data_IF_379816014830
#
_entry.id   IF_379816014830
#
_cell.length_a   1.000
_cell.length_b   1.000
_cell.length_c   1.000
_cell.angle_alpha   90.00
_cell.angle_beta   90.00
_cell.angle_gamma   90.00
#
_symmetry.space_group_name_H-M   'P 1'
#
loop_
_entity.id
_entity.type
_entity.pdbx_description
1 polymer ?
#
# COMPACT_ATOMS: atom_id res chain seq x y z
N UNK A 1 -4.71 25.34 -26.94
CA UNK A 1 -5.04 23.94 -26.68
C UNK A 1 -3.33 23.28 -26.59
N UNK A 2 -2.91 23.80 -25.64
CA UNK A 2 -1.53 23.16 -24.87
C UNK A 2 -1.80 21.83 -24.65
N UNK A 3 -0.70 21.19 -25.08
CA UNK A 3 -0.24 20.03 -24.56
C UNK A 3 0.06 19.99 -23.48
N UNK A 4 -0.72 19.30 -22.32
CA UNK A 4 0.49 19.36 -20.66
C UNK A 4 0.41 17.53 -21.02
N UNK A 5 1.74 17.82 -21.30
CA UNK A 5 2.22 16.19 -21.77
C UNK A 5 3.21 16.29 -20.43
N UNK A 6 2.61 15.84 -19.24
CA UNK A 6 4.06 15.48 -17.94
C UNK A 6 2.68 14.32 -17.29
N UNK A 7 3.15 13.16 -17.51
CA UNK A 7 2.94 12.39 -16.84
C UNK A 7 3.72 11.85 -15.87
N UNK A 8 3.63 12.70 -14.88
CA UNK A 8 5.03 12.94 -13.41
C UNK A 8 3.92 12.01 -12.59
N UNK A 9 5.53 10.85 -12.42
CA UNK A 9 5.20 9.42 -11.99
C UNK A 9 3.81 9.43 -10.80
N UNK A 10 3.28 8.41 -11.40
CA UNK A 10 1.86 7.64 -11.05
C UNK A 10 2.83 6.64 -10.59
N UNK A 11 3.04 6.72 -8.83
CA UNK A 11 3.08 5.48 -8.38
C UNK A 11 2.03 4.25 -8.43
N UNK A 12 3.08 3.11 -8.16
CA UNK A 12 1.52 1.65 -7.89
C UNK A 12 0.78 1.95 -7.00
N UNK A 13 1.31 2.25 -6.11
CA UNK A 13 0.54 2.12 -4.58
C UNK A 13 0.72 3.83 -3.97
N UNK A 14 -0.23 4.37 -3.85
CA UNK A 14 -0.24 5.63 -3.30
C UNK A 14 0.18 6.26 -1.92
N UNK A 15 -0.26 5.08 -1.13
CA UNK A 15 0.54 5.57 0.19
C UNK A 15 2.02 5.91 0.34
N UNK A 16 3.08 4.79 -0.67
CA UNK A 16 4.06 4.23 -0.94
C UNK A 16 4.63 5.94 -1.58
N UNK A 17 3.92 6.22 -3.04
CA UNK A 17 4.09 7.29 -3.84
C UNK A 17 4.26 8.75 -3.02
N UNK A 18 2.99 8.62 -2.42
CA UNK A 18 2.84 9.85 -1.17
C UNK A 18 4.37 9.76 0.04
N UNK A 19 4.32 9.02 0.34
CA UNK A 19 5.92 8.73 1.57
C UNK A 19 7.08 9.22 0.79
N UNK A 20 7.28 7.96 -0.53
CA UNK A 20 8.16 8.99 -1.23
C UNK A 20 8.54 10.26 -1.79
N UNK A 21 7.43 10.95 -2.19
CA UNK A 21 7.12 12.69 -2.48
C UNK A 21 7.33 13.23 -1.52
N UNK A 22 6.79 13.10 0.08
CA UNK A 22 7.36 13.37 1.16
C UNK A 22 8.65 13.27 1.77
N UNK A 23 9.60 12.25 1.26
CA UNK A 23 10.88 12.26 2.03
C UNK A 23 11.82 13.09 0.33
N UNK A 24 11.65 13.01 -0.45
CA UNK A 24 11.98 13.65 -1.85
C UNK A 24 12.15 15.05 -1.61
N UNK A 25 11.10 15.75 -0.65
CA UNK A 25 11.48 17.24 -0.48
C UNK A 25 11.98 17.42 0.49
N UNK A 26 12.86 16.47 0.93
CA UNK A 26 13.81 16.59 2.48
C UNK A 26 15.23 15.84 1.13
N UNK A 27 15.43 16.17 -0.27
CA UNK A 27 16.66 15.13 -0.62
C UNK A 27 17.08 13.47 -0.13
N UNK A 28 15.78 12.86 0.14
CA UNK A 28 15.95 11.86 0.75
C UNK A 28 14.98 10.66 -0.45
N UNK A 29 16.12 10.40 -1.82
CA UNK A 29 15.36 9.74 -2.13
C UNK A 29 15.51 8.39 -1.90
N UNK A 30 14.04 7.81 -2.41
CA UNK A 30 13.81 6.38 -1.93
C UNK A 30 13.32 5.71 -3.33
N UNK A 31 13.36 4.68 -3.58
CA UNK A 31 12.32 3.75 -4.49
C UNK A 31 11.04 3.20 -3.82
N UNK A 32 9.89 3.10 -4.25
CA UNK A 32 8.43 2.59 -3.75
C UNK A 32 8.81 0.82 -3.30
N UNK A 33 9.72 0.31 -4.17
CA UNK A 33 9.78 -1.04 -3.76
C UNK A 33 11.01 -1.01 -2.48
N UNK A 34 11.98 0.24 -2.51
CA UNK A 34 12.46 -0.57 -0.87
C UNK A 34 11.18 0.19 0.69
N UNK A 35 10.77 1.39 0.35
CA UNK A 35 10.15 1.42 1.05
C UNK A 35 8.70 0.48 1.50
N UNK A 36 8.47 0.07 0.38
CA UNK A 36 7.20 -1.10 0.43
C UNK A 36 8.01 -2.74 1.40
N UNK A 37 9.29 -2.77 1.24
CA UNK A 37 10.26 -3.83 1.82
C UNK A 37 10.35 -3.38 3.10
N UNK A 38 11.16 -1.90 3.56
CA UNK A 38 11.43 -1.85 4.46
C UNK A 38 9.89 -1.29 5.42
N UNK A 39 9.17 -1.12 5.27
CA UNK A 39 7.75 -0.81 5.87
C UNK A 39 7.06 -2.15 6.29
N UNK A 40 7.07 -3.64 5.46
CA UNK A 40 6.71 -4.74 5.15
C UNK A 40 5.16 -4.79 4.98
N UNK A 41 4.97 -3.60 3.65
CA UNK A 41 3.46 -3.67 3.25
C UNK A 41 2.79 -4.30 2.79
N UNK A 42 4.15 -5.99 2.31
CA UNK A 42 3.47 -7.04 2.06
C UNK A 42 2.67 -7.85 2.74
N UNK A 43 1.46 -8.25 2.55
CA UNK A 43 0.95 -9.33 3.45
C UNK A 43 -0.53 -10.09 2.70
N UNK A 44 -1.63 -10.25 3.34
CA UNK A 44 -3.00 -10.60 2.69
C UNK A 44 -3.90 -10.53 3.68
N UNK A 45 -5.12 -10.05 2.96
CA UNK A 45 -6.33 -10.10 3.73
C UNK A 45 -7.65 -10.38 2.88
N UNK A 46 -8.52 -10.75 3.84
CA UNK A 46 -9.43 -11.27 2.43
C UNK A 46 -10.66 -11.17 4.06
N UNK A 47 -12.03 -10.70 3.69
CA UNK A 47 -13.11 -10.87 3.95
C UNK A 47 -14.52 -10.97 3.35
N UNK A 48 -15.20 -11.89 4.23
CA UNK A 48 -16.48 -12.22 3.07
C UNK A 48 -17.92 -11.54 3.46
N UNK A 49 -18.21 -11.21 1.84
CA UNK A 49 -20.00 -10.70 2.07
C UNK A 49 -20.50 -10.48 2.95
N UNK A 50 -20.96 -11.51 4.24
CA UNK A 50 -21.95 -12.12 5.31
C UNK A 50 -21.35 -10.62 6.22
N UNK A 51 -20.38 -9.79 6.08
CA UNK A 51 -20.29 -8.80 6.91
C UNK A 51 -20.89 -7.17 6.66
N UNK A 52 -21.91 -7.15 5.56
CA UNK A 52 -22.24 -5.95 4.84
C UNK A 52 -21.10 -5.23 3.80
N UNK A 53 -19.92 -5.85 4.54
CA UNK A 53 -19.01 -5.05 3.54
C UNK A 53 -18.28 -5.60 2.18
N UNK A 54 -18.44 -4.97 1.09
CA UNK A 54 -17.96 -5.66 -0.26
C UNK A 54 -16.81 -6.98 0.19
N UNK A 55 -17.02 -7.67 -0.89
CA UNK A 55 -15.42 -9.17 -0.36
C UNK A 55 -14.71 -8.07 -0.42
N UNK A 56 -13.53 -8.19 -0.08
CA UNK A 56 -12.20 -7.36 -0.18
C UNK A 56 -11.21 -8.27 -0.72
N UNK A 57 -10.04 -8.38 -1.17
CA UNK A 57 -9.22 -9.13 -1.25
C UNK A 57 -7.82 -8.44 -1.42
N UNK A 58 -6.84 -8.12 -0.29
CA UNK A 58 -5.35 -7.30 -0.93
C UNK A 58 -4.45 -8.07 -0.53
N UNK A 59 -3.40 -7.59 -1.21
CA UNK A 59 -2.41 -8.12 -1.17
C UNK A 59 -1.08 -7.26 0.07
N UNK A 60 -1.67 -6.23 0.55
CA UNK A 60 -1.40 -5.59 1.33
C UNK A 60 -1.42 -6.21 3.29
N UNK A 61 -0.59 -5.50 4.09
CA UNK A 61 -0.91 -6.16 5.18
C UNK A 61 -1.86 -5.50 6.42
N UNK A 62 -1.84 -3.87 6.39
CA UNK A 62 -2.65 -3.35 6.73
C UNK A 62 -3.33 -2.19 6.12
N UNK A 63 -3.93 -1.23 7.13
CA UNK A 63 -4.66 -0.43 6.23
C UNK A 63 -3.32 0.97 6.05
N UNK A 64 -4.05 2.33 5.32
CA UNK A 64 -3.14 3.61 5.46
C UNK A 64 -2.55 4.07 6.58
N UNK A 65 -3.40 3.85 7.66
CA UNK A 65 -2.53 4.83 9.30
C UNK A 65 -1.54 3.56 9.73
N UNK A 66 -2.02 1.88 9.77
CA UNK A 66 -0.79 1.20 10.44
C UNK A 66 0.23 0.83 9.56
N UNK A 67 0.65 1.36 8.45
CA UNK A 67 1.63 1.61 7.57
C UNK A 67 2.34 3.24 7.64
N UNK A 68 1.70 3.96 7.59
CA UNK A 68 2.08 5.19 8.52
C UNK A 68 2.42 5.55 9.48
N UNK A 69 1.94 4.20 10.46
CA UNK A 69 2.37 4.55 12.15
C UNK A 69 3.73 3.55 11.97
N UNK A 70 4.03 2.14 10.78
CA UNK A 70 4.85 2.11 10.64
C UNK A 70 6.19 3.08 10.22
N UNK A 71 5.76 4.06 9.05
CA UNK A 71 6.73 4.50 8.51
C UNK A 71 7.40 5.58 9.43
N UNK A 72 6.36 6.44 10.80
CA UNK A 72 6.61 7.44 11.62
C UNK A 72 7.71 6.39 12.72
N UNK A 73 7.58 5.22 12.79
CA UNK A 73 8.66 4.56 13.99
C UNK A 73 10.02 4.61 13.06
N UNK A 74 10.04 4.84 11.91
CA UNK A 74 11.56 4.42 11.61
C UNK A 74 12.42 5.50 11.64
N UNK A 75 11.12 7.41 11.74
CA UNK A 75 12.16 8.29 11.50
C UNK A 75 12.99 8.49 12.76
N UNK A 76 13.71 9.06 12.86
CA UNK A 76 14.67 9.50 13.75
C UNK A 76 14.33 10.36 14.73
N UNK A 77 13.55 11.24 14.13
CA UNK A 77 13.01 12.35 15.22
C UNK A 77 11.41 12.04 14.62
N UNK A 78 10.14 12.27 15.39
CA UNK A 78 9.07 11.38 15.40
C UNK A 78 8.42 13.04 14.37
N UNK A 79 7.46 13.30 13.73
CA UNK A 79 6.75 14.04 12.81
C UNK A 79 5.74 15.02 13.80
N UNK A 80 6.05 16.34 13.87
CA UNK A 80 4.88 16.99 14.28
C UNK A 80 3.84 16.95 13.98
N UNK A 81 2.39 16.81 14.81
CA UNK A 81 1.41 16.76 14.65
C UNK A 81 0.58 18.16 15.20
N UNK A 82 -0.12 18.35 14.23
CA UNK A 82 -0.81 19.78 14.50
C UNK A 82 -2.60 19.34 14.44
N UNK A 83 -3.66 19.69 15.40
CA UNK A 83 -4.63 19.21 15.17
C UNK A 83 -5.84 20.68 15.12
N UNK A 84 -6.67 20.80 14.12
CA UNK A 84 -7.34 21.65 13.75
C UNK A 84 -9.36 21.25 13.82
N UNK A 85 -9.86 21.87 14.29
CA UNK A 85 -11.38 22.32 14.73
C UNK A 85 -12.01 23.03 13.38
N UNK A 86 -10.98 23.60 12.65
CA UNK A 86 -11.20 24.35 11.70
C UNK A 86 -10.39 24.70 10.04
N UNK A 87 -11.20 23.68 8.95
CA UNK A 87 -10.42 24.13 7.56
C UNK A 87 -9.76 25.36 7.23
N UNK A 88 -9.78 26.38 7.54
CA UNK A 88 -9.36 27.86 7.11
C UNK A 88 -8.02 27.66 7.96
N UNK A 89 -8.34 27.48 9.39
CA UNK A 89 -7.15 27.68 9.97
C UNK A 89 -6.03 26.62 10.03
N UNK A 90 -6.57 25.67 9.42
CA UNK A 90 -6.02 23.92 9.13
C UNK A 90 -5.07 24.66 7.82
N UNK A 91 -5.88 25.46 6.63
CA UNK A 91 -5.21 25.03 5.17
C UNK A 91 -4.09 26.70 5.27
N UNK A 92 -4.41 27.54 6.29
CA UNK A 92 -3.51 28.73 6.83
C UNK A 92 -2.50 28.04 7.48
N UNK A 93 -2.31 27.41 8.46
CA UNK A 93 -1.05 27.02 8.87
C UNK A 93 -0.20 25.98 7.58
N UNK A 94 -1.16 25.17 7.05
CA UNK A 94 -0.19 24.43 5.90
C UNK A 94 0.54 25.48 4.93
N UNK A 95 -0.22 26.97 4.48
CA UNK A 95 0.70 27.33 3.73
C UNK A 95 2.12 28.36 4.73
N UNK A 96 1.73 28.13 6.00
CA UNK A 96 3.17 28.92 6.94
C UNK A 96 4.00 27.73 6.41
N UNK A 97 3.60 26.92 7.09
CA UNK A 97 4.57 25.20 7.09
C UNK A 97 5.47 25.63 5.84
N UNK A 98 4.72 25.57 4.50
CA UNK A 98 5.36 25.36 3.05
C UNK A 98 6.07 26.56 2.96
N UNK A 99 5.80 27.93 3.10
CA UNK A 99 6.50 29.14 3.49
C UNK A 99 8.00 29.33 4.04
N UNK A 100 7.99 28.59 5.60
CA UNK A 100 8.44 27.90 6.16
C UNK A 100 10.00 27.24 5.40
N UNK A 101 10.08 26.38 4.36
CA UNK A 101 10.51 25.39 3.92
C UNK A 101 10.25 23.63 4.60
N UNK A 102 8.82 23.86 5.62
CA UNK A 102 8.64 22.44 6.15
C UNK A 102 7.62 21.96 4.71
N UNK A 103 7.25 20.71 4.82
CA UNK A 103 6.19 19.98 4.21
C UNK A 103 4.81 19.30 4.97
N UNK A 104 3.92 19.87 4.91
CA UNK A 104 3.04 19.07 5.25
C UNK A 104 2.17 18.05 4.57
N UNK A 105 1.81 17.10 5.52
CA UNK A 105 0.82 15.89 4.93
C UNK A 105 -0.41 16.09 6.09
N UNK A 106 -1.60 15.82 4.99
CA UNK A 106 -2.68 15.89 5.63
C UNK A 106 -3.65 14.29 5.30
N UNK A 107 -4.14 14.16 6.43
CA UNK A 107 -5.34 12.81 5.82
C UNK A 107 -6.75 13.34 5.32
N UNK A 108 -6.76 12.47 3.86
CA UNK A 108 -7.83 12.88 3.35
C UNK A 108 -8.74 11.97 3.01
N UNK A 109 -10.02 11.95 2.69
CA UNK A 109 -11.13 10.64 2.36
C UNK A 109 -11.02 10.72 0.79
N UNK A 110 -10.74 9.78 0.56
CA UNK A 110 -11.00 9.76 -1.16
C UNK A 110 -12.25 10.00 -1.78
N UNK A 111 -13.11 9.48 -1.36
CA UNK A 111 -14.25 9.55 -1.63
C UNK A 111 -14.90 11.06 -1.87
N UNK A 112 -14.38 11.69 -1.21
CA UNK A 112 -14.46 13.53 -2.00
C UNK A 112 -13.23 13.92 -2.70
N UNK A 113 -12.50 12.96 -3.04
CA UNK A 113 -11.21 13.53 -4.30
C UNK A 113 -11.48 13.59 -5.24
N UNK A 114 -11.64 14.46 -6.35
CA UNK A 114 -12.12 13.57 -7.79
C UNK A 114 -10.89 13.33 -8.46
N UNK A 115 -11.35 12.14 -9.07
CA UNK A 115 -10.24 11.09 -9.89
C UNK A 115 -9.67 9.90 -9.28
N UNK A 116 -9.75 9.93 -7.77
CA UNK A 116 -9.02 9.03 -7.09
C UNK A 116 -10.06 8.71 -7.05
N UNK A 117 -8.92 6.81 -6.81
CA UNK A 117 -9.87 5.61 -7.12
C UNK A 117 -11.56 5.08 -6.31
N UNK A 118 -11.72 5.65 -5.00
CA UNK A 118 -12.67 5.60 -4.59
C UNK A 118 -13.45 6.58 -4.37
N UNK A 119 -13.40 7.75 -5.04
CA UNK A 119 -14.45 8.87 -5.52
C UNK A 119 -15.42 8.29 -5.74
N UNK A 120 -16.44 8.92 -5.03
CA UNK A 120 -18.37 8.71 -4.54
C UNK A 120 -18.32 6.89 -4.97
N UNK A 121 -17.26 6.38 -4.12
CA UNK A 121 -17.73 4.80 -3.82
C UNK A 121 -17.26 4.44 -2.73
N UNK A 122 -16.43 4.68 -2.41
CA UNK A 122 -15.79 4.36 -0.73
C UNK A 122 -15.56 5.34 0.59
N UNK A 123 -15.42 5.76 1.22
CA UNK A 123 -15.03 6.08 2.52
C UNK A 123 -13.54 5.29 2.67
N UNK A 124 -12.43 6.29 2.25
CA UNK A 124 -11.15 5.72 2.67
C UNK A 124 -10.06 6.84 2.58
N UNK A 125 -9.25 6.73 4.16
CA UNK A 125 -8.30 8.08 4.27
C UNK A 125 -6.97 7.49 3.96
N UNK A 126 -6.56 8.79 3.40
CA UNK A 126 -4.97 8.43 3.00
C UNK A 126 -4.46 9.84 3.26
N UNK A 127 -2.79 9.57 3.29
CA UNK A 127 -2.22 10.36 3.78
C UNK A 127 -1.73 11.25 2.54
N UNK A 128 -1.49 12.60 2.21
CA UNK A 128 -1.47 13.12 0.62
C UNK A 128 -0.18 14.36 1.36
N UNK A 129 0.48 14.86 0.33
CA UNK A 129 1.57 15.71 0.76
C UNK A 129 1.14 16.69 0.35
N UNK A 130 0.89 17.59 0.90
CA UNK A 130 1.04 19.13 0.33
C UNK A 130 2.24 19.57 -0.20
N UNK A 131 1.93 20.30 -1.55
CA UNK A 131 3.46 20.62 -2.17
C UNK A 131 2.89 22.37 -2.40
N UNK A 132 1.99 22.73 -2.52
CA UNK A 132 1.50 24.45 -3.12
C UNK A 132 0.75 24.65 -2.29
N UNK A 133 0.49 25.82 -1.71
CA UNK A 133 -0.34 26.72 -1.48
C UNK A 133 -0.76 28.16 -2.04
N UNK A 134 -2.14 28.74 -2.95
CA UNK A 134 -2.69 29.75 -3.26
C UNK A 134 -4.05 30.41 -2.82
N UNK A 135 -3.73 31.47 -2.71
CA UNK A 135 -5.62 32.25 -2.46
C UNK A 135 -6.60 31.04 -2.28
N UNK A 136 -6.99 30.86 -3.20
CA UNK A 136 -7.78 29.83 -3.91
C UNK A 136 -7.72 28.49 -3.68
N UNK A 137 -6.70 27.83 -3.56
CA UNK A 137 -6.47 26.46 -3.86
C UNK A 137 -5.02 25.98 -3.06
N UNK A 138 -5.34 24.74 -3.40
CA UNK A 138 -4.03 24.17 -3.09
C UNK A 138 -3.71 22.81 -3.35
N UNK A 139 -1.77 22.65 -3.77
CA UNK A 139 -1.98 21.85 -4.94
C UNK A 139 -1.33 20.37 -3.48
N UNK A 140 -1.89 19.27 -3.73
CA UNK A 140 -1.96 18.26 -3.21
C UNK A 140 -0.80 17.26 -4.30
N UNK A 141 -0.17 16.28 -3.52
CA UNK A 141 0.54 15.12 -4.58
C UNK A 141 -0.34 13.45 -3.33
N UNK A 142 -1.79 13.09 -4.44
CA UNK A 142 -1.89 11.97 -4.22
C UNK A 142 -1.99 10.99 -4.86
N UNK A 143 -0.67 10.00 -4.86
CA UNK A 143 -0.71 9.06 -6.28
C UNK A 143 -0.07 10.26 -7.44
N UNK A 144 -0.87 11.31 -7.46
CA UNK A 144 -0.67 12.14 -8.74
C UNK A 144 -0.61 14.05 -8.33
N UNK A 145 -0.16 14.22 -8.75
CA UNK A 145 -0.29 15.83 -8.56
C UNK A 145 -1.89 16.34 -8.93
N UNK A 146 -2.56 16.65 -7.70
CA UNK A 146 -3.62 17.22 -7.73
C UNK A 146 -3.90 19.28 -7.73
N UNK A 147 -4.68 19.67 -8.00
CA UNK A 147 -5.17 21.31 -7.38
C UNK A 147 -6.62 20.84 -6.95
N UNK A 148 -6.73 21.16 -5.95
CA UNK A 148 -7.74 21.17 -5.06
C UNK A 148 -8.48 22.54 -4.48
N UNK A 149 -9.91 23.20 -5.02
CA UNK A 149 -10.26 24.40 -4.21
C UNK A 149 -10.73 24.31 -2.75
N UNK A 150 -9.75 25.61 -2.41
CA UNK A 150 -10.66 25.54 -1.01
C UNK A 150 -11.69 25.14 -0.25
N UNK A 151 -12.69 26.33 -0.95
CA UNK A 151 -14.25 26.38 -0.65
C UNK A 151 -14.81 24.40 -0.49
N UNK A 152 -14.06 23.46 -1.37
CA UNK A 152 -14.55 22.55 -1.58
C UNK A 152 -13.53 21.01 -0.62
N UNK A 153 -13.33 21.82 0.54
CA UNK A 153 -12.20 20.87 0.97
C UNK A 153 -13.08 20.38 2.57
N UNK A 154 -14.24 20.76 2.85
CA UNK A 154 -14.68 20.23 3.93
C UNK A 154 -14.58 19.27 4.27
N UNK A 155 -15.47 18.20 3.47
CA UNK A 155 -15.70 16.88 3.80
C UNK A 155 -14.65 16.42 3.45
N UNK A 156 -13.51 16.28 2.93
CA UNK A 156 -12.28 15.73 2.20
C UNK A 156 -11.12 15.57 3.97
N UNK A 157 -11.66 16.89 4.31
CA UNK A 157 -10.29 16.65 5.00
C UNK A 157 -11.16 16.95 6.70
N UNK A 158 -12.18 16.92 6.99
CA UNK A 158 -12.69 16.49 8.41
C UNK A 158 -12.87 15.07 8.83
N UNK A 159 -11.62 14.36 9.32
CA UNK A 159 -11.79 13.07 10.12
C UNK A 159 -12.58 13.22 11.50
N UNK A 160 -13.60 12.46 12.17
CA UNK A 160 -13.84 12.45 13.19
C UNK A 160 -13.93 14.23 13.95
N UNK A 161 -14.72 15.00 13.07
CA UNK A 161 -14.42 16.39 13.53
C UNK A 161 -13.40 17.12 13.57
N UNK A 162 -12.29 16.62 13.61
CA UNK A 162 -10.75 17.23 13.55
C UNK A 162 -9.74 17.39 12.16
N UNK A 163 -8.85 17.89 11.93
CA UNK A 163 -8.55 18.02 11.09
C UNK A 163 -6.60 18.27 11.32
N UNK A 164 -5.94 16.85 10.66
CA UNK A 164 -4.37 16.48 11.50
C UNK A 164 -3.43 16.96 9.91
N UNK A 165 -2.81 18.02 10.80
CA UNK A 165 -1.52 18.31 9.82
C UNK A 165 0.06 18.03 10.69
N UNK A 166 0.15 17.24 9.13
CA UNK A 166 1.48 16.16 10.01
C UNK A 166 2.91 17.52 9.60
N UNK A 167 3.95 17.41 9.79
CA UNK A 167 5.18 18.01 9.09
C UNK A 167 6.52 17.44 10.13
N UNK A 168 7.69 17.38 9.22
CA UNK A 168 8.95 17.71 9.62
C UNK A 168 9.86 18.96 10.01
N UNK A 169 9.62 19.61 11.17
CA UNK A 169 10.25 20.65 11.43
C UNK A 169 12.03 20.99 11.05
N UNK A 170 12.80 19.81 10.46
CA UNK A 170 13.71 19.67 9.71
C UNK A 170 13.47 19.02 8.93
N UNK A 171 14.83 18.22 7.92
CA UNK A 171 15.14 17.26 7.09
C UNK A 171 15.17 15.45 8.26
N UNK A 172 14.21 14.82 7.74
CA UNK A 172 14.04 13.87 8.65
C UNK A 172 15.22 12.80 8.85
N UNK A 173 15.62 12.21 9.46
CA UNK A 173 16.67 11.25 9.37
C UNK A 173 15.94 10.05 9.62
N UNK A 174 16.65 8.82 8.95
CA UNK A 174 15.84 7.35 9.52
C UNK A 174 17.16 6.82 10.68
N UNK A 175 15.77 6.12 11.74
CA UNK A 175 16.37 5.90 13.43
C UNK A 175 17.19 4.48 12.95
N UNK A 176 17.04 4.09 12.22
CA UNK A 176 18.00 2.58 12.15
C UNK A 176 18.99 3.30 10.65
N UNK A 177 19.72 1.67 10.47
CA UNK A 177 20.64 2.21 9.60
C UNK A 177 19.54 0.83 8.37
N UNK A 178 20.26 1.37 7.03
CA UNK A 178 19.52 0.43 6.02
C UNK A 178 18.96 -0.83 6.28
N UNK A 179 20.50 -1.57 6.46
CA UNK A 179 20.35 -3.40 6.72
C UNK A 179 19.11 -3.53 7.68
N UNK A 180 19.58 -3.11 8.91
CA UNK A 180 18.01 -2.80 10.10
C UNK A 180 16.72 -2.83 9.94
N UNK A 181 16.89 -1.75 9.15
CA UNK A 181 15.33 -1.79 8.62
C UNK A 181 14.48 -2.52 7.39
N UNK A 182 15.66 -3.02 6.49
CA UNK A 182 15.29 -4.48 6.02
C UNK A 182 15.02 -5.65 6.63
N UNK A 183 15.76 -5.85 7.41
CA UNK A 183 15.59 -6.57 8.94
C UNK A 183 14.42 -7.02 9.37
N UNK A 184 13.88 -5.48 9.57
CA UNK A 184 12.47 -5.02 10.43
C UNK A 184 11.30 -5.06 9.32
N UNK A 185 11.51 -4.82 8.38
CA UNK A 185 10.72 -4.68 7.58
C UNK A 185 10.47 -6.66 6.50
N UNK A 186 10.99 -7.39 6.57
CA UNK A 186 10.91 -8.93 6.21
C UNK A 186 10.25 -8.98 7.54
N UNK A 187 10.99 -9.03 8.87
CA UNK A 187 10.48 -9.72 9.82
C UNK A 187 9.10 -8.97 9.82
N UNK A 188 8.53 -7.91 9.89
CA UNK A 188 7.06 -7.64 9.51
C UNK A 188 6.59 -8.30 8.49
N UNK A 189 7.08 -8.32 6.79
CA UNK A 189 6.35 -9.27 6.23
C UNK A 189 6.15 -10.62 6.78
N UNK A 190 7.21 -11.65 7.43
CA UNK A 190 6.55 -13.07 7.89
C UNK A 190 5.46 -12.78 9.18
N UNK A 191 5.27 -11.86 9.78
CA UNK A 191 4.51 -12.00 10.93
C UNK A 191 3.24 -11.32 10.18
N UNK A 192 3.35 -10.67 9.66
CA UNK A 192 1.99 -10.82 8.39
C UNK A 192 1.10 -11.90 7.87
N UNK A 193 2.10 -12.51 7.22
CA UNK A 193 2.02 -13.59 6.74
C UNK A 193 1.35 -14.71 7.70
N UNK A 194 2.03 -14.63 8.84
CA UNK A 194 1.40 -15.55 9.44
C UNK A 194 0.40 -15.46 10.81
N UNK A 195 0.03 -13.92 10.79
CA UNK A 195 -0.83 -13.82 11.59
C UNK A 195 -2.66 -14.40 11.07
N UNK A 196 -3.07 -14.89 12.45
CA UNK A 196 -3.74 -15.71 12.34
C UNK A 196 -5.26 -14.76 12.36
N UNK A 197 -6.30 -15.47 11.69
CA UNK A 197 -7.78 -14.57 12.50
C UNK A 197 -8.77 -14.73 13.67
N UNK A 198 -8.51 -13.71 14.45
CA UNK A 198 -9.05 -13.33 15.91
C UNK A 198 -10.77 -13.18 15.41
N UNK A 199 -11.29 -12.22 14.77
CA UNK A 199 -12.54 -12.11 14.03
C UNK A 199 -13.19 -12.90 13.25
N UNK A 200 -14.24 -13.19 14.05
CA UNK A 200 -15.18 -13.46 12.50
C UNK A 200 -15.33 -12.94 10.95
N UNK A 201 -14.92 -13.51 9.87
CA UNK A 201 -15.05 -13.52 8.58
C UNK A 201 -13.68 -12.30 8.14
N UNK A 202 -13.27 -12.11 9.20
CA UNK A 202 -12.01 -11.62 8.47
C UNK A 202 -10.66 -12.32 8.74
N UNK A 203 -10.25 -13.13 7.36
CA UNK A 203 -8.94 -13.69 7.13
C UNK A 203 -7.70 -12.72 6.82
N UNK A 204 -6.63 -13.21 7.93
CA UNK A 204 -5.32 -12.91 7.14
C UNK A 204 -4.14 -13.72 6.70
N UNK A 205 -3.20 -13.25 6.10
CA UNK A 205 -2.15 -14.26 5.82
C UNK A 205 -2.29 -15.28 5.40
N UNK A 206 -1.16 -16.22 5.28
CA UNK A 206 -1.35 -17.73 4.85
C UNK A 206 -2.56 -18.26 5.04
N UNK A 207 -3.47 -18.08 6.48
CA UNK A 207 -4.92 -18.69 6.52
C UNK A 207 -6.21 -17.63 5.55
N UNK A 208 -5.94 -16.91 5.70
CA UNK A 208 -6.62 -16.27 4.57
C UNK A 208 -6.59 -16.13 3.28
N UNK A 209 -5.45 -16.56 2.90
CA UNK A 209 -5.03 -17.05 1.30
C UNK A 209 -5.89 -18.25 1.40
N UNK A 210 -6.37 -18.87 2.07
CA UNK A 210 -6.67 -20.51 1.77
C UNK A 210 -8.19 -19.98 2.31
N UNK A 211 -8.43 -19.74 2.98
CA UNK A 211 -10.06 -19.65 3.09
C UNK A 211 -10.64 -18.42 1.70
N UNK A 212 -9.73 -17.33 1.39
CA UNK A 212 -9.92 -17.26 -0.27
C UNK A 212 -10.49 -18.45 -1.13
N UNK A 213 -9.35 -18.91 -1.11
CA UNK A 213 -9.30 -20.17 -1.90
C UNK A 213 -10.58 -20.81 -1.58
N UNK A 214 -11.16 -21.54 -0.78
CA UNK A 214 -12.09 -22.33 -0.62
C UNK A 214 -13.29 -21.16 -0.76
N UNK A 215 -13.44 -20.08 -0.78
CA UNK A 215 -14.33 -18.87 -0.86
C UNK A 215 -14.62 -19.24 -2.92
N UNK A 216 -13.67 -18.63 -2.94
CA UNK A 216 -13.53 -18.31 -4.67
C UNK A 216 -13.97 -19.94 -5.65
N UNK A 217 -13.63 -21.35 -5.07
CA UNK A 217 -13.89 -22.54 -5.39
C UNK A 217 -15.61 -22.44 -5.80
N UNK A 218 -16.15 -22.21 -4.51
CA UNK A 218 -17.66 -22.01 -4.25
C UNK A 218 -18.57 -21.34 -4.82
N UNK A 219 -17.44 -19.79 -4.97
CA UNK A 219 -18.65 -18.70 -5.81
C UNK A 219 -18.74 -19.18 -6.92
N UNK A 220 -20.21 -18.88 -7.33
CA UNK A 220 -20.88 -18.94 -8.63
C UNK A 220 -21.49 -17.90 -8.84
N UNK A 221 -21.24 -16.75 -8.42
CA UNK A 221 -21.53 -15.11 -8.70
C UNK A 221 -20.23 -14.40 -9.52
N UNK A 222 -20.10 -14.37 -10.90
CA UNK A 222 -19.35 -14.06 -11.78
C UNK A 222 -18.87 -12.34 -11.73
N UNK A 223 -20.07 -11.62 -11.07
CA UNK A 223 -19.77 -10.18 -10.41
C UNK A 223 -18.94 -9.94 -9.79
N UNK A 224 -19.12 -11.52 -8.28
CA UNK A 224 -18.26 -11.56 -7.28
C UNK A 224 -16.87 -12.18 -7.60
N UNK A 225 -16.66 -12.49 -8.97
CA UNK A 225 -15.26 -12.95 -9.08
C UNK A 225 -14.58 -12.02 -9.68
N UNK A 226 -15.17 -10.73 -10.56
CA UNK A 226 -14.87 -9.36 -11.00
C UNK A 226 -14.17 -8.64 -10.25
N UNK A 227 -14.92 -8.38 -9.10
CA UNK A 227 -14.50 -7.53 -7.96
C UNK A 227 -13.36 -8.21 -7.46
N UNK A 228 -12.93 -9.08 -7.13
CA UNK A 228 -12.16 -9.84 -6.74
C UNK A 228 -10.77 -9.78 -8.03
N UNK A 229 -11.05 -9.57 -9.22
CA UNK A 229 -10.38 -9.27 -9.99
C UNK A 229 -9.25 -7.72 -9.89
N UNK A 230 -10.48 -7.08 -9.68
CA UNK A 230 -10.28 -5.57 -9.85
C UNK A 230 -9.53 -5.71 -8.53
N UNK A 231 -9.54 -6.16 -7.30
CA UNK A 231 -9.20 -6.05 -5.91
C UNK A 231 -8.06 -6.40 -5.99
N UNK A 232 -7.56 -7.47 -6.93
CA UNK A 232 -6.44 -8.15 -6.69
C UNK A 232 -5.26 -7.26 -7.71
N UNK A 233 -5.80 -6.57 -8.52
CA UNK A 233 -5.17 -5.47 -9.43
C UNK A 233 -4.51 -4.65 -9.27
N UNK A 234 -5.57 -3.77 -8.09
CA UNK A 234 -5.50 -2.80 -7.69
C UNK A 234 -4.03 -2.07 -7.12
N UNK A 235 -3.68 -0.93 -6.92
CA UNK A 235 -2.75 -0.28 -6.46
C UNK A 235 -2.83 -1.27 -4.82
N UNK A 236 -1.84 -1.76 -4.10
CA UNK A 236 -1.69 -2.58 -2.78
C UNK A 236 -1.77 -3.80 -3.18
N UNK A 237 -2.15 -4.31 -3.99
CA UNK A 237 -3.04 -5.62 -4.75
C UNK A 237 -1.94 -6.66 -4.72
N UNK A 238 -2.15 -7.76 -4.89
CA UNK A 238 -1.57 -9.40 -4.41
C UNK A 238 0.06 -9.15 -5.30
N UNK A 239 -0.15 -8.56 -6.99
CA UNK A 239 0.69 -9.44 -7.73
C UNK A 239 1.72 -7.82 -7.39
N UNK A 240 0.97 -6.38 -7.52
CA UNK A 240 2.04 -5.09 -6.54
C UNK A 240 2.78 -5.50 -5.52
N UNK A 241 1.97 -5.99 -4.80
CA UNK A 241 2.80 -6.48 -3.06
C UNK A 241 4.22 -7.37 -3.62
N UNK A 242 3.59 -8.56 -3.95
CA UNK A 242 4.70 -9.38 -4.48
C UNK A 242 5.75 -9.02 -5.44
N UNK A 243 5.19 -7.64 -6.49
CA UNK A 243 6.58 -7.39 -7.48
C UNK A 243 7.59 -6.32 -6.62
N UNK A 244 7.01 -5.65 -5.60
CA UNK A 244 7.91 -4.72 -4.73
C UNK A 244 8.01 -5.59 -3.52
N UNK A 245 8.27 -6.51 -3.33
CA UNK A 245 8.69 -7.72 -2.52
C UNK A 245 9.96 -8.11 -2.92
N UNK A 246 10.00 -8.67 -4.66
CA UNK A 246 10.50 -9.28 -5.65
C UNK A 246 11.74 -7.76 -5.88
N UNK A 247 11.64 -6.78 -6.24
CA UNK A 247 12.33 -5.95 -6.58
C UNK A 247 12.65 -5.39 -5.52
N UNK A 248 12.40 -5.07 -4.09
CA UNK A 248 13.50 -5.14 -2.40
C UNK A 248 14.14 -6.49 -2.43
N UNK A 249 13.94 -7.32 -2.87
CA UNK A 249 14.84 -8.60 -2.24
C UNK A 249 16.23 -8.34 -3.59
N UNK A 250 15.52 -8.27 -4.61
CA UNK A 250 16.96 -8.02 -5.59
C UNK A 250 17.87 -7.01 -4.94
N UNK A 251 17.71 -5.95 -4.95
CA UNK A 251 18.13 -4.57 -3.93
C UNK A 251 18.91 -4.94 -3.52
N UNK A 252 18.46 -5.61 -2.35
CA UNK A 252 19.39 -6.57 -1.02
C UNK A 252 20.10 -7.69 -1.10
N UNK A 253 19.99 -8.14 -2.66
CA UNK A 253 20.53 -9.27 -2.57
C UNK A 253 22.11 -8.49 -4.00
N UNK A 254 21.63 -7.38 -4.51
CA UNK A 254 22.55 -6.42 -4.84
C UNK A 254 23.91 -5.63 -4.04
N UNK A 255 23.01 -5.15 -2.89
CA UNK A 255 24.32 -4.79 -1.53
C UNK A 255 24.64 -5.75 -0.39
N UNK A 256 23.93 -6.79 -0.52
CA UNK A 256 24.70 -7.73 0.64
C UNK A 256 24.16 -8.89 0.09
N UNK A 257 25.12 -9.27 -1.55
CA UNK A 257 25.15 -10.92 -2.08
C UNK A 257 25.27 -12.07 -1.09
N UNK A 258 24.30 -13.10 -0.85
CA UNK A 258 23.91 -14.04 -0.04
C UNK A 258 23.23 -15.19 -0.65
N UNK A 259 23.90 -16.48 -0.76
CA UNK A 259 22.98 -17.60 -1.19
C UNK A 259 21.23 -17.47 -0.99
N UNK A 260 21.37 -17.16 0.32
CA UNK A 260 19.36 -17.01 0.89
C UNK A 260 19.08 -15.93 0.58
N UNK A 261 19.57 -14.32 -0.12
CA UNK A 261 19.47 -13.14 -0.83
C UNK A 261 18.77 -14.31 -1.89
N UNK A 262 19.89 -14.69 -2.56
CA UNK A 262 19.32 -15.02 -4.17
C UNK A 262 17.83 -15.86 -4.26
N UNK A 263 18.18 -16.72 -3.68
CA UNK A 263 17.29 -18.15 -3.46
C UNK A 263 15.58 -17.30 -2.90
N UNK A 264 15.34 -16.65 -2.17
CA UNK A 264 14.91 -15.51 -1.77
C UNK A 264 14.19 -14.42 -2.89
N UNK A 265 15.16 -14.02 -3.43
CA UNK A 265 14.56 -13.17 -4.96
C UNK A 265 14.02 -13.86 -6.50
N UNK A 266 14.91 -14.67 -6.17
CA UNK A 266 14.29 -15.76 -6.98
C UNK A 266 12.75 -16.27 -6.75
N UNK A 267 12.93 -16.73 -5.40
CA UNK A 267 11.04 -17.29 -5.41
C UNK A 267 10.03 -16.22 -4.77
N UNK A 268 10.52 -14.81 -4.92
CA UNK A 268 9.64 -13.65 -4.93
C UNK A 268 9.27 -13.54 -6.30
N UNK A 269 10.26 -13.59 -7.39
CA UNK A 269 10.08 -13.44 -8.72
C UNK A 269 8.70 -14.63 -9.50
N UNK A 270 8.79 -15.61 -8.24
CA UNK A 270 8.11 -16.69 -9.06
C UNK A 270 6.69 -16.51 -8.66
N UNK A 271 6.09 -16.04 -7.55
CA UNK A 271 5.24 -15.59 -6.57
C UNK A 271 4.67 -14.29 -7.54
N UNK A 272 5.55 -13.51 -7.58
CA UNK A 272 4.77 -12.47 -8.78
C UNK A 272 4.13 -12.89 -9.79
N UNK A 273 5.16 -14.13 -10.98
CA UNK A 273 4.63 -14.06 -11.96
C UNK A 273 3.48 -15.55 -12.01
N UNK A 274 2.80 -16.17 -10.69
CA UNK A 274 2.38 -16.69 -10.00
C UNK A 274 0.52 -15.90 -9.66
N UNK A 275 0.70 -14.77 -8.72
CA UNK A 275 -0.03 -13.97 -8.98
C UNK A 275 -0.69 -13.28 -9.81
N UNK A 276 0.30 -12.80 -10.87
CA UNK A 276 0.00 -11.87 -12.27
C UNK A 276 -0.97 -12.72 -12.82
N UNK A 277 -0.71 -14.61 -13.29
CA UNK A 277 -1.61 -15.25 -13.91
C UNK A 277 -2.64 -15.59 -13.15
N UNK A 278 -2.50 -15.73 -11.77
CA UNK A 278 -4.03 -15.79 -11.37
C UNK A 278 -5.03 -14.61 -11.40
N UNK A 279 -4.72 -13.57 -11.44
CA UNK A 279 -5.01 -12.40 -11.31
C UNK A 279 -5.51 -12.18 -12.93
N UNK A 280 -5.27 -12.52 -13.89
CA UNK A 280 -5.53 -12.49 -15.23
C UNK A 280 -6.63 -13.58 -15.62
N UNK A 281 -5.96 -14.68 -15.07
CA UNK A 281 -7.13 -16.07 -15.25
C UNK A 281 -8.40 -15.45 -14.57
N UNK A 282 -8.38 -15.29 -13.00
CA UNK A 282 -9.56 -14.69 -12.72
C UNK A 282 -10.73 -13.59 -13.27
N UNK A 283 -9.94 -12.58 -14.17
CA UNK A 283 -10.82 -11.34 -15.26
C UNK A 283 -11.40 -12.34 -16.14
N UNK A 284 -10.37 -13.37 -16.82
CA UNK A 284 -11.09 -14.10 -18.07
C UNK A 284 -12.19 -15.22 -17.30
N UNK A 285 -11.97 -15.60 -16.22
CA UNK A 285 -13.39 -16.59 -15.70
C UNK A 285 -14.67 -15.46 -15.33
N UNK A 286 -14.66 -14.40 -14.71
CA UNK A 286 -15.42 -13.82 -14.70
C UNK A 286 -16.73 -12.77 -16.14
N UNK A 287 -16.00 -13.06 -17.13
CA UNK A 287 -16.60 -13.23 -18.31
C UNK A 287 -16.77 -14.26 -19.17
N UNK A 288 -15.72 -15.84 -18.77
CA UNK A 288 -16.26 -16.73 -20.04
C UNK A 288 -17.01 -17.79 -18.89
N UNK A 289 -16.97 -17.76 -17.43
CA UNK A 289 -17.93 -18.49 -16.71
C UNK A 289 -17.77 -19.90 -16.91
N UNK A 290 -16.38 -20.12 -17.43
CA UNK A 290 -16.09 -21.16 -17.37
C UNK A 290 -15.50 -22.49 -16.34
N UNK A 291 -16.41 -23.51 -15.78
CA UNK A 291 -15.95 -23.91 -14.12
C UNK A 291 -14.37 -24.92 -14.59
N UNK A 292 -14.52 -25.17 -15.48
CA UNK A 292 -12.75 -26.07 -15.84
C UNK A 292 -11.70 -24.72 -15.93
N UNK A 293 -12.26 -23.52 -16.38
CA UNK A 293 -11.17 -22.33 -16.10
C UNK A 293 -11.24 -22.10 -14.14
N UNK A 294 -12.20 -21.96 -13.61
CA UNK A 294 -12.36 -22.10 -12.04
C UNK A 294 -11.47 -23.37 -11.38
N UNK A 295 -11.34 -24.34 -11.80
CA UNK A 295 -10.65 -25.24 -11.09
C UNK A 295 -9.53 -25.25 -11.42
N UNK A 296 -9.06 -24.74 -12.57
CA UNK A 296 -7.41 -24.70 -12.71
C UNK A 296 -6.83 -23.42 -12.00
N UNK A 297 -7.48 -22.14 -11.44
CA UNK A 297 -7.24 -21.07 -10.64
C UNK A 297 -7.11 -21.50 -9.63
N UNK A 298 -7.82 -22.41 -8.82
CA UNK A 298 -7.69 -22.85 -7.88
C UNK A 298 -6.65 -23.25 -7.39
N UNK A 299 -6.60 -24.48 -8.11
CA UNK A 299 -5.18 -25.14 -7.90
C UNK A 299 -3.55 -24.40 -8.24
N UNK A 300 -3.81 -23.41 -8.69
CA UNK A 300 -3.25 -21.92 -8.73
C UNK A 300 -2.73 -21.41 -7.90
N UNK A 301 -3.97 -21.02 -7.37
CA UNK A 301 -4.03 -20.72 -5.91
C UNK A 301 -3.72 -21.38 -4.96
N UNK A 302 -3.83 -22.59 -4.77
CA UNK A 302 -3.28 -23.77 -3.94
C UNK A 302 -1.40 -23.91 -4.12
N UNK A 303 -0.83 -23.44 -5.24
CA UNK A 303 0.56 -23.97 -5.65
C UNK A 303 1.38 -22.18 -5.17
N UNK A 304 0.21 -21.24 -5.12
CA UNK A 304 0.82 -19.96 -4.73
C UNK A 304 1.48 -19.85 -3.17
N UNK A 305 -0.25 -20.69 -2.44
CA UNK A 305 -0.02 -20.57 -1.20
C UNK A 305 1.29 -21.16 -0.58
N UNK A 306 1.41 -22.46 -1.14
CA UNK A 306 2.95 -23.65 -0.92
C UNK A 306 3.88 -22.50 -0.81
N UNK A 307 4.17 -21.43 -2.03
CA UNK A 307 4.90 -21.29 -2.63
C UNK A 307 5.25 -19.92 -1.26
N UNK A 308 4.37 -19.33 -1.25
CA UNK A 308 3.85 -18.10 -0.12
C UNK A 308 5.09 -18.99 1.43
N UNK A 309 4.68 -20.30 2.21
CA UNK A 309 4.83 -20.68 3.03
C UNK A 309 6.46 -21.08 2.87
N UNK A 310 7.04 -21.70 1.42
CA UNK A 310 8.47 -21.50 1.51
C UNK A 310 8.90 -20.59 1.92
N UNK A 311 8.30 -19.06 1.17
CA UNK A 311 8.66 -17.45 1.09
C UNK A 311 9.04 -17.30 2.08
N UNK A 312 8.36 -17.96 3.75
CA UNK A 312 8.14 -16.95 4.88
C UNK A 312 9.66 -17.88 5.22
N UNK A 313 9.67 -18.99 5.19
CA UNK A 313 11.07 -19.50 5.68
C UNK A 313 12.33 -19.15 5.06
N UNK A 314 12.35 -18.85 3.23
CA UNK A 314 13.36 -18.46 2.86
C UNK A 314 13.70 -16.91 3.15
N UNK A 315 12.92 -15.78 3.91
CA UNK A 315 12.91 -14.72 4.55
C UNK A 315 13.53 -14.68 5.90
N UNK A 316 13.15 -15.95 6.41
CA UNK A 316 13.81 -15.66 7.79
C UNK A 316 15.20 -16.41 7.63
N UNK A 317 15.80 -16.97 6.61
CA UNK A 317 17.09 -17.22 7.03
C UNK A 317 17.87 -16.42 5.98
N UNK A 318 17.46 -15.51 5.09
CA UNK A 318 17.55 -14.28 4.64
C UNK A 318 18.18 -13.17 5.70
N UNK A 319 16.72 -13.16 6.67
CA UNK A 319 17.07 -12.06 8.19
C UNK A 319 18.05 -12.67 8.74
N UNK A 320 18.29 -13.69 8.89
CA UNK A 320 19.70 -14.38 9.64
C UNK A 320 21.13 -13.88 8.84
N UNK A 321 20.88 -14.28 7.77
CA UNK A 321 22.32 -13.40 6.64
C UNK A 321 22.78 -12.07 6.62
N UNK A 322 21.42 -11.29 7.14
CA UNK A 322 21.94 -10.25 7.13
C UNK A 322 21.89 -9.59 8.12
N UNK A 323 22.10 -10.34 9.53
CA UNK A 323 22.67 -9.95 10.67
C UNK A 323 24.24 -10.24 11.05
#
# INVERSE_FOLDING_TARGET
METQKESEEKGDFCFLANVKTFLSNFDMQQEEYWLGGMLGVMGFYFTTLKTGIPSVVNGRSDEFEGLYAHFVEYLKEPLVTERFTGKEEALVRAGVLLRAGMVPMMWMDEYYLPLAYNYGKNHLWVMAVIQKETEASFEIFNNEKRIMQKEKSEELLFRDGVIEIQYAPSRPGWKYTEKEMAVKGLRQVVDNLRKTSSLEEQYFGIEGMREYKKVFEACRDFNVIYDYFYEMNRGGGLYKTRRNLHLFLQELEKRWPSREGQACASLYAELEEKWTKITNLTFKLSISKDPGLQQRIGKRLEEAILLEEQGIKQMEELMKALI
#
